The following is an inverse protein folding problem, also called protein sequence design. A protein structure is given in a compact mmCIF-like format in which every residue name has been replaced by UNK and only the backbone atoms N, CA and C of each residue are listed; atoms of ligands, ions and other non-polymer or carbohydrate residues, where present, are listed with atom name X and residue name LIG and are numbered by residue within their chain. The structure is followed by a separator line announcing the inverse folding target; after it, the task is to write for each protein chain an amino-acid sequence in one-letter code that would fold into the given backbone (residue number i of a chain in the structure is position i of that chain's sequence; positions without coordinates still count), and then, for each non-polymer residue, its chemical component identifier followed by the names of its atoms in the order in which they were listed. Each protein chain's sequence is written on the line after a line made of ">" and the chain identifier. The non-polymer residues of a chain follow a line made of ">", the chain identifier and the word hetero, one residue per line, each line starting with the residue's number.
data_IF_435087300892
#
_entry.id   IF_435087300892
#
_cell.length_a   1.000
_cell.length_b   1.000
_cell.length_c   1.000
_cell.angle_alpha   90.00
_cell.angle_beta   90.00
_cell.angle_gamma   90.00
#
_symmetry.space_group_name_H-M   'P 1'
#
loop_
_entity.id
_entity.type
_entity.pdbx_description
1 polymer ?
#
# COMPACT_ATOMS: atom_id res chain seq x y z
N UNK A 1 1.65 -10.06 20.37
CA UNK A 1 2.49 -10.04 19.45
C UNK A 1 2.15 -11.39 18.36
N UNK A 2 2.36 -11.71 17.63
CA UNK A 2 2.00 -12.83 16.44
C UNK A 2 3.19 -13.30 15.58
N UNK A 3 3.68 -14.43 15.56
CA UNK A 3 4.52 -14.92 14.90
C UNK A 3 3.69 -15.59 13.24
N UNK A 4 4.77 -15.80 11.97
CA UNK A 4 4.04 -15.89 10.72
C UNK A 4 5.20 -16.78 9.93
N UNK A 5 4.83 -17.21 9.18
CA UNK A 5 5.94 -17.86 7.78
C UNK A 5 5.98 -17.39 7.12
N UNK A 6 7.09 -16.21 6.54
CA UNK A 6 6.87 -15.15 5.41
C UNK A 6 6.40 -16.56 4.23
N UNK A 7 7.37 -17.59 3.73
CA UNK A 7 7.08 -18.22 2.98
C UNK A 7 5.99 -18.76 2.51
N UNK A 8 5.13 -19.30 3.72
CA UNK A 8 3.16 -19.56 3.69
C UNK A 8 2.64 -18.21 3.27
N UNK A 9 3.34 -17.07 3.60
CA UNK A 9 2.64 -15.89 3.11
C UNK A 9 2.55 -15.82 1.53
N UNK A 10 3.86 -15.78 1.10
CA UNK A 10 4.11 -16.04 0.07
C UNK A 10 3.62 -17.49 -1.06
N UNK A 11 3.87 -18.09 -0.58
CA UNK A 11 2.87 -19.10 -1.95
C UNK A 11 1.07 -18.81 -1.35
N UNK A 12 0.93 -18.37 -0.39
CA UNK A 12 -0.36 -17.99 -0.14
C UNK A 12 -0.82 -17.14 -1.25
N UNK A 13 0.03 -15.71 -1.79
CA UNK A 13 -0.89 -14.91 -2.62
C UNK A 13 0.18 -15.45 -4.01
N UNK A 14 1.20 -16.08 -4.52
CA UNK A 14 1.37 -16.38 -5.40
C UNK A 14 0.10 -17.48 -5.80
N UNK A 15 -0.39 -18.17 -5.22
CA UNK A 15 -1.57 -18.93 -5.47
C UNK A 15 -3.06 -18.21 -5.42
N UNK A 16 -2.59 -17.06 -5.34
CA UNK A 16 -4.23 -15.73 -5.83
C UNK A 16 -4.21 -15.46 -7.27
N UNK A 17 -4.56 -16.12 -8.00
CA UNK A 17 -4.20 -15.48 -9.40
C UNK A 17 -5.18 -13.49 -9.44
N UNK A 18 -6.03 -13.44 -8.49
CA UNK A 18 -6.62 -12.08 -8.97
C UNK A 18 -5.56 -10.80 -7.98
N UNK A 19 -4.22 -11.47 -7.69
CA UNK A 19 -3.36 -10.58 -7.23
C UNK A 19 -2.07 -10.39 -8.20
N UNK A 20 -2.43 -9.20 -9.13
CA UNK A 20 -0.96 -8.90 -9.73
C UNK A 20 0.26 -8.75 -9.00
N UNK A 21 0.65 -7.82 -8.22
CA UNK A 21 1.69 -7.52 -6.65
C UNK A 21 1.34 -7.88 -5.37
N UNK A 22 1.64 -7.90 -4.78
CA UNK A 22 1.93 -7.54 -3.34
C UNK A 22 3.16 -6.86 -2.48
N UNK A 23 2.87 -6.27 -1.45
CA UNK A 23 4.44 -5.55 -0.69
C UNK A 23 4.06 -6.36 0.82
N UNK A 24 4.84 -6.48 1.94
CA UNK A 24 4.36 -6.84 3.02
C UNK A 24 5.00 -5.13 4.04
N UNK A 25 4.51 -4.47 4.36
CA UNK A 25 5.29 -3.24 4.89
C UNK A 25 4.90 -2.89 6.32
N UNK A 26 5.14 -1.90 6.76
CA UNK A 26 4.78 -1.53 8.24
C UNK A 26 5.82 -2.29 9.15
N UNK A 27 5.76 -2.32 10.33
CA UNK A 27 6.58 -3.18 11.75
C UNK A 27 6.70 -4.48 11.05
N UNK A 28 5.92 -5.16 10.14
CA UNK A 28 6.66 -6.94 9.70
C UNK A 28 8.28 -6.90 8.57
N UNK A 29 8.17 -5.33 8.36
CA UNK A 29 9.62 -5.42 7.44
C UNK A 29 10.56 -5.06 8.56
N UNK A 30 10.41 -4.50 9.54
CA UNK A 30 11.47 -4.52 10.51
C UNK A 30 11.78 -5.31 11.39
N UNK A 31 10.84 -6.72 11.42
CA UNK A 31 10.97 -7.99 12.11
C UNK A 31 10.08 -8.97 11.40
N UNK A 32 10.40 -9.89 10.29
CA UNK A 32 10.01 -10.22 9.65
C UNK A 32 9.23 -11.66 10.29
N UNK A 33 9.29 -11.81 11.52
CA UNK A 33 9.00 -13.15 12.15
C UNK A 33 8.16 -12.41 13.84
N UNK A 34 8.24 -11.82 13.97
CA UNK A 34 7.30 -10.93 15.25
C UNK A 34 7.17 -9.84 14.92
N UNK A 35 5.61 -9.84 14.95
CA UNK A 35 4.68 -8.53 14.57
C UNK A 35 3.33 -8.04 15.69
N UNK A 36 3.09 -6.96 15.80
CA UNK A 36 1.47 -6.37 15.99
C UNK A 36 0.35 -7.29 14.88
N UNK A 37 0.34 -6.50 14.13
CA UNK A 37 -0.19 -7.20 12.85
C UNK A 37 0.71 -7.08 11.71
N UNK A 38 -0.36 -7.76 10.65
CA UNK A 38 0.49 -7.86 9.34
C UNK A 38 -0.14 -7.27 8.02
N UNK A 39 0.59 -6.02 7.47
CA UNK A 39 0.09 -5.14 6.67
C UNK A 39 0.63 -5.07 5.28
N UNK A 40 -0.14 -5.30 4.39
CA UNK A 40 -0.13 -5.89 3.42
C UNK A 40 -0.77 -5.40 2.50
N UNK A 41 0.10 -4.72 0.95
CA UNK A 41 -0.28 -4.01 0.12
C UNK A 41 -0.89 -4.92 -1.03
N UNK A 42 -1.46 -4.70 -1.82
CA UNK A 42 -2.34 -5.59 -2.97
C UNK A 42 -2.55 -4.58 -3.93
N UNK A 43 -2.29 -5.10 -4.86
CA UNK A 43 -2.43 -4.55 -6.44
C UNK A 43 -2.89 -5.46 -7.22
N UNK A 44 -4.67 -5.58 -6.95
CA UNK A 44 -5.24 -6.43 -7.88
C UNK A 44 -5.65 -6.33 -9.58
N UNK A 45 -6.02 -6.67 -9.69
CA UNK A 45 -6.39 -6.72 -11.34
C UNK A 45 -7.68 -5.67 -11.81
N UNK A 46 -7.70 -4.94 -13.00
CA UNK A 46 -8.37 -4.13 -12.53
C UNK A 46 -10.16 -4.35 -12.64
N UNK A 47 -10.30 -5.91 -13.19
CA UNK A 47 -11.68 -6.75 -13.35
C UNK A 47 -12.09 -7.46 -11.99
N UNK A 48 -11.25 -7.13 -10.91
CA UNK A 48 -11.45 -7.85 -9.86
C UNK A 48 -12.25 -7.09 -8.68
N UNK A 49 -13.19 -7.39 -8.19
CA UNK A 49 -13.67 -6.70 -6.90
C UNK A 49 -13.25 -6.90 -5.93
N UNK A 50 -12.72 -5.83 -5.72
CA UNK A 50 -12.22 -5.66 -4.34
C UNK A 50 -12.99 -6.01 -3.12
N UNK A 51 -13.85 -5.65 -2.67
CA UNK A 51 -14.37 -5.80 -1.31
C UNK A 51 -14.53 -7.77 -1.64
N UNK A 52 -14.77 -8.32 -2.54
CA UNK A 52 -14.94 -9.47 -2.61
C UNK A 52 -13.60 -10.23 -2.59
N UNK A 53 -12.55 -9.63 -3.03
CA UNK A 53 -11.08 -9.89 -2.76
C UNK A 53 -10.95 -10.04 -1.60
N UNK A 54 -11.28 -8.74 -1.23
CA UNK A 54 -10.59 -8.36 0.42
C UNK A 54 -10.83 -9.81 1.78
N UNK A 55 -12.33 -9.96 1.21
CA UNK A 55 -13.00 -11.13 2.73
C UNK A 55 -12.09 -12.10 2.26
N UNK A 56 -11.91 -12.56 0.83
CA UNK A 56 -11.27 -13.89 0.45
C UNK A 56 -9.98 -14.24 1.10
N UNK A 57 -9.30 -12.69 0.51
CA UNK A 57 -7.66 -12.88 0.76
C UNK A 57 -7.78 -13.01 2.62
N UNK A 58 -8.22 -12.24 3.38
CA UNK A 58 -8.19 -11.99 4.27
C UNK A 58 -8.41 -13.03 5.28
N UNK A 59 -9.29 -14.40 4.54
CA UNK A 59 -9.89 -15.64 5.28
C UNK A 59 -8.53 -16.26 4.42
N UNK A 60 -8.18 -16.38 3.68
CA UNK A 60 -7.10 -17.14 2.73
C UNK A 60 -5.76 -17.38 3.64
N UNK A 61 -5.41 -15.95 3.76
CA UNK A 61 -4.24 -15.75 4.66
C UNK A 61 -4.42 -16.29 5.87
N UNK A 62 -5.45 -15.76 6.71
CA UNK A 62 -5.93 -16.20 8.30
C UNK A 62 -5.96 -17.77 8.49
N UNK A 63 -6.19 -18.40 7.63
CA UNK A 63 -6.11 -20.60 7.35
C UNK A 63 -4.26 -20.17 7.42
N UNK A 64 -3.53 -19.90 6.36
CA UNK A 64 -2.90 -20.41 5.75
C UNK A 64 -1.76 -20.41 7.14
N UNK A 65 -1.79 -18.94 7.25
CA UNK A 65 -0.77 -18.14 8.51
C UNK A 65 -1.13 -19.05 10.27
N UNK A 66 -3.17 -19.32 10.46
CA UNK A 66 -3.05 -19.62 11.23
C UNK A 66 -3.16 -18.42 12.45
N UNK A 67 -3.00 -17.45 12.11
CA UNK A 67 -3.66 -16.19 12.12
C UNK A 67 -5.12 -15.57 12.20
N UNK A 68 -5.52 -14.80 13.22
CA UNK A 68 -6.80 -14.46 13.82
C UNK A 68 -6.97 -13.08 12.54
N UNK A 69 -8.13 -12.95 12.01
CA UNK A 69 -8.54 -12.42 10.98
C UNK A 69 -8.19 -10.33 11.33
N UNK A 70 -8.27 -10.18 12.36
CA UNK A 70 -7.97 -9.12 13.05
C UNK A 70 -7.03 -8.51 12.54
N UNK A 71 -5.71 -9.46 12.88
CA UNK A 71 -4.45 -9.13 12.98
C UNK A 71 -3.84 -9.14 11.23
N UNK A 72 -4.51 -9.00 10.20
CA UNK A 72 -4.01 -9.04 8.90
C UNK A 72 -4.92 -8.07 8.35
N UNK A 73 -3.74 -6.66 8.12
CA UNK A 73 -4.53 -5.92 7.21
C UNK A 73 -4.40 -5.68 6.27
N UNK A 74 -5.03 -5.33 5.18
CA UNK A 74 -5.22 -5.18 3.60
C UNK A 74 -5.40 -3.99 3.26
N UNK A 75 -4.16 -3.51 2.32
CA UNK A 75 -4.36 -2.22 1.72
C UNK A 75 -4.43 -2.49 0.22
N UNK A 76 -5.76 -1.66 -0.20
CA UNK A 76 -5.33 -2.34 -1.91
C UNK A 76 -4.63 -0.73 -2.58
N UNK A 77 -4.30 -1.08 -3.28
CA UNK A 77 -3.17 0.32 -4.66
C UNK A 77 -4.76 0.72 -5.24
N UNK A 78 -4.70 1.44 -4.65
CA UNK A 78 -5.83 2.41 -5.10
C UNK A 78 -5.43 4.04 -5.19
N UNK A 79 -5.74 5.21 -5.81
CA UNK A 79 -4.74 6.40 -6.01
C UNK A 79 -6.18 6.95 -5.09
N UNK A 80 -7.67 6.23 -5.19
CA UNK A 80 -8.70 6.99 -4.99
C UNK A 80 -9.05 6.79 -3.38
N UNK A 81 -8.65 5.68 -3.28
CA UNK A 81 -8.75 5.22 -1.29
C UNK A 81 -8.05 5.50 -0.67
N UNK A 82 -6.38 4.98 -0.94
CA UNK A 82 -5.63 4.86 -0.47
C UNK A 82 -5.12 6.12 -0.21
N UNK A 83 -4.49 6.28 0.97
CA UNK A 83 -3.39 7.43 1.32
C UNK A 83 -2.19 7.21 0.76
N UNK A 84 -1.86 8.43 -0.26
CA UNK A 84 -0.48 8.36 -1.33
C UNK A 84 0.90 7.98 -0.49
N UNK A 85 1.16 8.53 0.28
CA UNK A 85 2.25 8.51 1.46
C UNK A 85 2.12 6.88 2.39
N UNK A 86 1.10 6.71 2.30
CA UNK A 86 1.17 5.16 3.04
C UNK A 86 1.50 4.18 1.73
N UNK A 87 1.21 4.04 0.29
CA UNK A 87 1.56 3.80 -0.34
C UNK A 87 2.77 3.85 -0.92
N UNK A 88 3.20 5.25 -1.05
CA UNK A 88 4.67 5.23 -1.63
C UNK A 88 5.81 4.88 -0.10
N UNK A 89 5.16 4.68 1.10
CA UNK A 89 6.33 4.40 2.31
C UNK A 89 6.23 2.49 1.61
N UNK A 90 5.04 2.01 1.68
CA UNK A 90 5.03 0.85 0.73
C UNK A 90 5.81 -0.28 0.14
N UNK A 91 5.70 0.68 -1.13
CA UNK A 91 6.18 0.65 -2.46
C UNK A 91 8.13 0.81 -2.07
N UNK A 92 8.37 1.84 -1.42
CA UNK A 92 10.03 2.01 -1.17
C UNK A 92 10.44 1.21 -0.24
N UNK A 93 10.31 0.86 1.27
CA UNK A 93 10.67 0.38 1.96
C UNK A 93 9.72 -1.11 1.80
N UNK A 94 9.17 -1.30 1.29
CA UNK A 94 8.26 -2.82 1.80
C UNK A 94 9.36 -3.45 0.68
N UNK A 95 8.83 -4.87 1.32
CA UNK A 95 9.23 -6.53 0.72
C UNK A 95 8.24 -6.60 -0.20
N UNK A 96 8.58 -6.85 -1.42
CA UNK A 96 7.64 -7.51 -2.79
C UNK A 96 7.42 -8.77 -2.21
N UNK A 97 6.80 -8.98 -2.45
CA UNK A 97 6.23 -10.85 -2.19
C UNK A 97 5.47 -11.15 -3.35
N UNK A 98 5.28 -10.53 -3.95
CA UNK A 98 4.70 -10.96 -5.80
C UNK A 98 4.63 -9.97 -6.76
N UNK A 99 5.11 -10.42 -7.89
CA UNK A 99 5.40 -9.72 -8.71
C UNK A 99 5.31 -10.63 -9.86
N UNK A 100 3.38 -10.48 -10.61
CA UNK A 100 2.54 -11.69 -11.50
C UNK A 100 3.30 -10.53 -12.88
N UNK A 101 2.93 -9.12 -12.63
CA UNK A 101 2.33 -8.26 -13.86
C UNK A 101 3.54 -7.17 -13.52
N UNK A 102 4.63 -7.04 -13.91
CA UNK A 102 5.47 -5.82 -13.81
C UNK A 102 4.89 -4.71 -14.93
N UNK A 103 4.19 -5.01 -15.78
CA UNK A 103 3.65 -3.58 -16.42
C UNK A 103 2.69 -3.31 -15.79
N UNK A 104 1.73 -3.42 -14.92
CA UNK A 104 0.50 -3.06 -14.25
C UNK A 104 1.21 -2.38 -12.79
N UNK A 105 2.10 -3.13 -12.19
CA UNK A 105 2.70 -2.71 -11.22
C UNK A 105 3.44 -1.50 -11.49
N UNK A 106 4.40 -1.68 -12.45
CA UNK A 106 5.21 -0.40 -13.01
C UNK A 106 4.11 1.00 -13.31
N UNK A 107 3.10 1.10 -14.30
CA UNK A 107 2.05 2.04 -14.31
C UNK A 107 1.50 2.64 -12.82
N UNK A 108 1.18 1.58 -11.76
CA UNK A 108 0.55 2.01 -10.62
C UNK A 108 1.80 2.68 -9.66
N UNK A 109 2.87 2.48 -10.01
CA UNK A 109 4.07 3.21 -9.23
C UNK A 109 4.40 4.43 -9.90
N UNK A 110 4.28 4.63 -11.62
CA UNK A 110 4.08 5.50 -11.85
C UNK A 110 3.28 6.71 -11.53
N UNK A 111 2.22 6.24 -11.69
CA UNK A 111 0.82 6.92 -11.16
C UNK A 111 1.15 7.34 -10.36
N UNK A 112 1.45 6.65 -8.81
CA UNK A 112 1.81 7.37 -7.47
C UNK A 112 2.60 8.54 -8.12
N UNK A 113 3.29 7.96 -8.06
CA UNK A 113 5.04 9.35 -8.46
C UNK A 113 4.40 10.44 -8.58
N UNK A 114 3.97 10.65 -10.17
CA UNK A 114 2.85 11.06 -11.08
C UNK A 114 2.15 12.25 -9.94
N UNK A 115 1.05 11.38 -9.23
CA UNK A 115 0.06 12.41 -7.97
C UNK A 115 0.73 13.13 -7.22
N UNK A 116 1.74 11.85 -6.37
CA UNK A 116 2.86 12.66 -5.34
C UNK A 116 3.81 13.93 -5.62
N UNK A 117 4.18 13.93 -6.92
CA UNK A 117 4.44 15.66 -7.25
C UNK A 117 3.85 16.60 -7.30
N UNK A 118 2.48 16.23 -8.21
CA UNK A 118 1.26 16.96 -8.28
C UNK A 118 0.58 17.70 -7.19
N UNK A 119 0.51 16.75 -6.11
CA UNK A 119 0.40 17.21 -5.29
C UNK A 119 0.85 18.17 -4.23
N UNK A 120 2.67 17.72 -4.30
CA UNK A 120 3.31 18.80 -3.89
C UNK A 120 3.42 19.79 -4.25
N UNK A 121 3.63 19.83 -5.46
CA UNK A 121 3.66 21.48 -6.30
C UNK A 121 2.26 22.29 -6.07
N UNK A 122 1.38 21.90 -6.11
CA UNK A 122 -0.14 22.43 -5.66
C UNK A 122 0.30 22.93 -4.34
N UNK A 123 0.50 22.17 -3.27
CA UNK A 123 0.76 22.80 -1.94
C UNK A 123 1.63 24.10 -2.01
N UNK A 124 2.56 23.97 -2.74
CA UNK A 124 3.83 24.89 -2.57
C UNK A 124 3.24 25.85 -2.75
N UNK A 125 2.92 25.61 -4.11
CA UNK A 125 2.11 27.03 -4.70
C UNK A 125 1.21 28.16 -3.70
N UNK A 126 -0.01 26.96 -3.21
CA UNK A 126 -0.96 27.13 -2.40
C UNK A 126 -0.09 28.01 -0.93
N UNK A 127 1.15 27.35 -0.81
CA UNK A 127 2.37 28.12 0.62
C UNK A 127 2.36 29.36 -0.21
N UNK A 128 2.76 29.82 -1.28
CA UNK A 128 3.49 30.95 -1.60
C UNK A 128 2.21 31.66 -2.22
N UNK A 129 2.00 31.36 -2.38
CA UNK A 129 0.11 32.79 -2.39
C UNK A 129 -0.05 33.19 -1.13
N UNK A 130 -0.15 32.58 -0.23
CA UNK A 130 -0.73 32.66 1.35
C UNK A 130 0.59 33.72 1.51
N UNK A 131 1.72 33.44 1.15
CA UNK A 131 2.90 34.14 1.52
C UNK A 131 2.72 35.49 1.61
N UNK A 132 2.76 35.75 0.00
CA UNK A 132 2.48 37.13 -0.66
C UNK A 132 1.15 37.73 -0.27
N UNK A 133 0.44 37.27 -0.10
CA UNK A 133 -0.82 37.91 0.43
C UNK A 133 -0.72 38.82 1.97
N UNK A 134 -0.05 37.74 2.91
CA UNK A 134 0.57 38.88 4.15
C UNK A 134 1.63 39.59 4.20
N UNK A 135 2.78 39.41 3.26
CA UNK A 135 3.44 40.15 2.55
C UNK A 135 3.00 41.55 2.46
N UNK A 136 1.93 41.50 1.74
CA UNK A 136 1.00 42.57 0.90
C UNK A 136 0.44 43.23 2.08
N UNK A 137 0.13 42.34 3.16
CA UNK A 137 -0.43 43.30 4.58
C UNK A 137 0.06 43.51 5.25
N UNK A 138 1.34 42.99 5.38
CA UNK A 138 2.19 44.17 6.15
C UNK A 138 2.81 45.14 5.78
N UNK A 139 2.92 45.56 4.78
CA UNK A 139 3.81 46.24 3.72
C UNK A 139 3.33 47.85 4.05
N UNK A 140 1.93 48.02 4.44
CA UNK A 140 1.35 49.07 5.34
C UNK A 140 1.72 49.27 6.93
#
# INVERSE_FOLDING_TARGET
>A
MIKYDLGVLKQTLRNSPEVAAAYLFGSAVINASVVNDLDILLLVYPDIDKNIAYFDLVFRISEALALPEEKIDILFFDLQEADPDILYEAVNHGVLLKNESPELLGESIENLSLYLIQNEFIITRAKQLRHEQLEVFCAD
#
